data_IF_247093160449
#
_entry.id   IF_247093160449
#
_cell.length_a   1.000
_cell.length_b   1.000
_cell.length_c   1.000
_cell.angle_alpha   90.00
_cell.angle_beta   90.00
_cell.angle_gamma   90.00
#
_symmetry.space_group_name_H-M   'P 1'
#
loop_
_entity.id
_entity.type
_entity.pdbx_description
1 polymer ?
#
# COMPACT_ATOMS: atom_id res chain seq x y z
N UNK A 1 -33.55 -24.46 2.54
CA UNK A 1 -33.55 -24.33 2.76
C UNK A 1 -32.71 -23.62 2.57
N UNK A 2 -32.72 -23.79 2.92
CA UNK A 2 -31.75 -23.72 2.81
C UNK A 2 -31.12 -22.91 2.66
N UNK A 3 -31.07 -23.19 2.18
CA UNK A 3 -30.62 -22.66 2.04
C UNK A 3 -30.15 -22.33 2.15
N UNK A 4 -29.93 -22.22 1.86
CA UNK A 4 -29.91 -21.67 1.84
C UNK A 4 -29.17 -20.78 1.71
N UNK A 5 -29.06 -21.22 1.61
CA UNK A 5 -28.28 -21.23 1.47
C UNK A 5 -27.47 -20.30 1.49
N UNK A 6 -27.71 -20.26 1.25
CA UNK A 6 -27.09 -20.74 1.19
C UNK A 6 -26.42 -20.27 0.68
N UNK A 7 -26.51 -19.89 0.33
CA UNK A 7 -26.08 -19.33 -0.01
C UNK A 7 -25.65 -18.91 0.15
N UNK A 8 -25.78 -19.11 0.38
CA UNK A 8 -24.87 -18.46 -0.01
C UNK A 8 -24.64 -18.12 0.27
N UNK A 9 -24.49 -18.41 -0.33
CA UNK A 9 -23.86 -18.08 -0.61
C UNK A 9 -23.84 -17.89 -0.93
N UNK A 10 -23.66 -18.31 -1.05
CA UNK A 10 -23.29 -17.86 -1.50
C UNK A 10 -22.61 -17.39 -1.39
N UNK A 11 -22.85 -17.78 -1.95
CA UNK A 11 -22.46 -17.46 -2.58
C UNK A 11 -21.96 -17.08 -2.72
N UNK A 12 -21.85 -16.89 -3.02
CA UNK A 12 -21.11 -16.28 -3.07
C UNK A 12 -20.54 -16.35 -2.94
N UNK A 13 -20.69 -16.09 -3.38
CA UNK A 13 -19.71 -16.00 -4.07
C UNK A 13 -19.72 -15.28 -4.63
N UNK A 14 -19.02 -15.41 -5.20
CA UNK A 14 -19.49 -15.04 -5.63
C UNK A 14 -18.36 -14.58 -5.96
N UNK A 15 -18.49 -14.26 -6.80
CA UNK A 15 -17.82 -13.58 -6.93
C UNK A 15 -17.73 -13.23 -6.60
N UNK A 16 -17.45 -12.94 -6.97
CA UNK A 16 -16.90 -11.90 -7.09
C UNK A 16 -16.09 -12.01 -6.23
N UNK A 17 -15.14 -12.76 -6.92
CA UNK A 17 -14.15 -12.75 -6.44
C UNK A 17 -13.47 -11.84 -6.33
N UNK A 18 -13.49 -10.57 -7.60
CA UNK A 18 -12.49 -9.45 -7.47
C UNK A 18 -13.01 -8.47 -6.06
N UNK A 19 -14.16 -8.60 -5.58
CA UNK A 19 -14.19 -8.13 -4.47
C UNK A 19 -13.28 -8.65 -3.26
N UNK A 20 -13.52 -9.80 -3.73
CA UNK A 20 -12.57 -10.68 -2.52
C UNK A 20 -11.46 -10.16 -1.76
N UNK A 21 -10.93 -10.20 -3.21
CA UNK A 21 -9.33 -9.87 -3.17
C UNK A 21 -9.36 -8.34 -2.54
N UNK A 22 -9.76 -7.08 -2.95
CA UNK A 22 -10.12 -6.31 -2.64
C UNK A 22 -10.19 -6.19 -1.13
N UNK A 23 -11.09 -6.74 -0.13
CA UNK A 23 -11.25 -6.83 0.89
C UNK A 23 -9.80 -7.99 1.71
N UNK A 24 -8.87 -7.83 1.35
CA UNK A 24 -8.00 -8.07 1.82
C UNK A 24 -7.95 -7.95 4.00
N UNK A 25 -7.49 -8.68 4.31
CA UNK A 25 -7.86 -8.71 6.31
C UNK A 25 -6.26 -8.05 6.34
N UNK A 26 -6.52 -6.84 6.42
CA UNK A 26 -5.09 -6.33 6.80
C UNK A 26 -5.06 -6.30 8.18
N UNK A 27 -5.42 -6.57 9.08
CA UNK A 27 -5.45 -6.81 10.09
C UNK A 27 -4.52 -8.42 10.22
N UNK A 28 -4.67 -9.20 9.53
CA UNK A 28 -4.10 -10.59 9.24
C UNK A 28 -2.77 -10.55 8.49
N UNK A 29 -3.05 -9.10 7.67
CA UNK A 29 -1.62 -9.34 6.87
C UNK A 29 -0.60 -8.34 7.81
N UNK A 30 -1.19 -7.20 8.15
CA UNK A 30 0.02 -6.62 9.26
C UNK A 30 0.80 -7.52 10.41
N UNK A 31 -0.51 -8.45 10.84
CA UNK A 31 0.05 -9.67 12.01
C UNK A 31 1.49 -10.33 11.32
N UNK A 32 1.57 -10.13 10.72
CA UNK A 32 2.85 -11.31 9.81
C UNK A 32 4.16 -9.81 9.54
N UNK A 33 3.98 -8.82 9.94
CA UNK A 33 5.19 -7.53 9.44
C UNK A 33 6.44 -8.14 10.33
N UNK A 34 7.06 -7.56 9.70
CA UNK A 34 8.80 -7.86 10.44
C UNK A 34 9.29 -6.85 10.30
N UNK A 35 9.81 -5.66 11.21
CA UNK A 35 10.29 -4.25 10.94
C UNK A 35 11.83 -4.76 9.97
N UNK A 36 12.86 -5.65 10.62
CA UNK A 36 14.37 -5.56 10.01
C UNK A 36 13.60 -6.26 8.80
N UNK A 37 13.07 -7.09 8.49
CA UNK A 37 12.61 -7.44 6.84
C UNK A 37 11.89 -6.65 6.14
N UNK A 38 11.07 -5.22 6.80
CA UNK A 38 10.86 -4.30 5.81
C UNK A 38 11.78 -3.37 5.89
N UNK A 39 12.97 -3.02 6.60
CA UNK A 39 14.04 -2.42 6.40
C UNK A 39 14.57 -2.81 5.00
N UNK A 40 15.40 -4.29 4.66
CA UNK A 40 15.69 -4.91 3.91
C UNK A 40 14.81 -4.70 2.65
N UNK A 41 13.12 -4.85 2.48
CA UNK A 41 12.50 -5.20 1.73
C UNK A 41 12.19 -3.49 0.84
N UNK A 42 13.24 -2.29 1.61
CA UNK A 42 12.82 -1.07 1.76
C UNK A 42 13.99 -0.57 0.36
N UNK A 43 15.25 -1.60 0.72
CA UNK A 43 15.92 -1.58 -0.03
C UNK A 43 15.71 -1.30 -1.66
N UNK A 44 14.57 -1.79 -2.18
CA UNK A 44 13.93 -2.04 -3.30
C UNK A 44 13.59 -0.65 -4.10
N UNK A 45 13.30 0.37 -3.00
CA UNK A 45 12.59 1.79 -2.57
C UNK A 45 13.59 2.72 -2.71
N UNK A 46 14.65 2.15 -2.31
CA UNK A 46 15.46 3.56 -1.80
C UNK A 46 16.43 3.91 -3.16
N UNK A 47 16.35 3.33 -3.89
CA UNK A 47 17.01 3.41 -4.97
C UNK A 47 16.39 4.92 -6.03
N UNK A 48 15.00 4.93 -5.46
CA UNK A 48 14.15 6.33 -5.98
C UNK A 48 13.54 7.01 -4.87
N UNK A 49 13.27 6.16 -3.85
CA UNK A 49 12.44 7.50 -2.45
C UNK A 49 13.46 7.47 -1.26
N UNK A 50 13.48 8.69 -0.86
CA UNK A 50 14.19 9.14 0.99
C UNK A 50 13.03 8.68 1.74
N UNK A 51 13.74 7.79 2.47
CA UNK A 51 12.70 7.68 4.04
C UNK A 51 12.90 8.53 5.20
N UNK A 52 13.96 9.22 5.02
CA UNK A 52 14.65 9.83 6.44
C UNK A 52 13.64 11.28 6.37
N UNK A 53 13.33 11.70 7.67
CA UNK A 53 12.55 12.83 7.90
C UNK A 53 13.67 13.87 7.51
N UNK A 54 12.35 15.21 6.81
CA UNK A 54 13.34 16.26 5.77
C UNK A 54 13.78 15.61 4.63
N UNK A 55 14.17 14.35 4.77
CA UNK A 55 14.80 13.73 3.08
C UNK A 55 13.86 14.87 1.86
N UNK A 56 14.74 14.72 0.91
CA UNK A 56 14.78 15.23 -0.71
C UNK A 56 13.84 14.39 -1.19
N UNK A 57 12.74 14.74 -1.97
CA UNK A 57 12.53 14.15 -3.27
C UNK A 57 13.39 13.59 -4.00
N UNK A 58 13.58 12.56 -4.61
CA UNK A 58 14.76 11.69 -6.10
C UNK A 58 13.63 11.38 -7.14
N UNK A 59 13.93 10.34 -7.67
CA UNK A 59 12.89 9.90 -8.77
C UNK A 59 11.57 9.52 -8.49
N UNK A 60 11.55 9.43 -7.19
CA UNK A 60 9.98 9.57 -6.49
C UNK A 60 9.62 10.23 -5.25
N UNK A 61 8.89 11.00 -4.61
CA UNK A 61 8.78 11.52 -3.46
C UNK A 61 9.44 11.22 -2.33
N UNK A 62 9.83 11.90 -1.43
CA UNK A 62 10.11 11.30 0.04
C UNK A 62 8.84 10.68 0.74
N UNK A 63 9.44 9.66 1.25
CA UNK A 63 8.16 8.54 1.79
C UNK A 63 8.24 9.21 3.61
N UNK A 64 8.66 9.97 4.25
CA UNK A 64 8.86 10.03 5.71
C UNK A 64 7.42 10.54 5.71
N UNK A 65 6.21 10.45 6.61
CA UNK A 65 5.26 10.49 6.87
C UNK A 65 4.06 9.85 5.65
N UNK A 66 4.57 8.94 4.49
CA UNK A 66 3.71 8.60 3.98
C UNK A 66 2.12 8.17 4.18
N UNK A 67 2.53 7.13 5.55
CA UNK A 67 1.21 6.63 5.32
C UNK A 67 0.87 7.37 6.25
N UNK A 68 -1.03 7.40 5.60
CA UNK A 68 -2.25 7.82 6.15
C UNK A 68 -2.10 9.65 5.65
N UNK A 69 -0.77 9.95 4.77
CA UNK A 69 -0.89 11.05 3.75
C UNK A 69 -1.64 11.26 2.37
N UNK A 70 -2.29 12.28 2.37
CA UNK A 70 -2.89 11.84 0.75
C UNK A 70 -2.05 11.80 -0.03
N UNK A 71 -2.59 11.31 -1.02
CA UNK A 71 -2.06 10.32 -2.51
C UNK A 71 -1.46 11.70 -3.37
N UNK A 72 -0.29 12.09 -3.92
CA UNK A 72 0.25 13.14 -4.56
C UNK A 72 0.14 14.71 -4.21
N UNK A 73 0.46 14.74 -2.62
CA UNK A 73 0.51 15.78 -2.18
C UNK A 73 1.36 16.00 -1.75
N UNK A 74 2.81 16.11 -2.06
CA UNK A 74 4.19 16.42 -1.86
C UNK A 74 4.28 17.37 -3.01
N UNK A 75 4.54 19.12 -2.12
CA UNK A 75 4.53 20.18 -3.13
C UNK A 75 5.19 20.39 -3.77
N UNK A 76 6.72 19.49 -3.32
CA UNK A 76 7.78 19.82 -4.52
C UNK A 76 8.31 18.53 -5.47
N UNK A 77 7.46 17.80 -5.69
CA UNK A 77 7.47 16.31 -6.62
C UNK A 77 6.42 16.85 -7.44
N UNK A 78 6.97 16.32 -9.05
CA UNK A 78 5.47 16.21 -9.95
C UNK A 78 5.21 14.69 -10.10
N UNK A 79 4.58 14.79 -9.43
CA UNK A 79 3.34 13.42 -9.47
C UNK A 79 3.07 13.42 -11.18
N UNK A 80 2.57 12.00 -11.41
CA UNK A 80 1.37 11.76 -12.81
C UNK A 80 0.01 12.10 -12.71
N UNK A 81 -0.63 12.96 -13.44
CA UNK A 81 -1.80 13.07 -13.29
C UNK A 81 -2.72 11.87 -12.43
N UNK A 82 -2.51 10.85 -13.05
CA UNK A 82 -3.38 9.57 -12.27
C UNK A 82 -2.87 9.90 -10.46
N UNK A 83 -1.88 10.02 -10.00
CA UNK A 83 -1.77 10.21 -8.84
C UNK A 83 -2.32 11.89 -8.24
N UNK A 84 -2.48 12.55 -8.69
CA UNK A 84 -2.52 14.30 -8.14
C UNK A 84 -4.14 14.10 -8.02
N UNK A 85 -4.71 13.03 -9.08
CA UNK A 85 -6.16 13.27 -8.98
C UNK A 85 -6.70 12.26 -8.55
N UNK A 86 -5.85 11.13 -7.87
CA UNK A 86 -6.44 9.61 -7.09
C UNK A 86 -7.73 10.30 -5.88
N UNK A 87 -7.19 11.08 -5.22
CA UNK A 87 -7.99 11.65 -4.04
C UNK A 87 -8.31 10.97 -2.55
N UNK A 88 -7.05 9.98 -2.36
CA UNK A 88 -7.01 9.06 -1.58
C UNK A 88 -6.34 9.21 -0.21
N UNK A 89 -6.25 8.52 0.36
CA UNK A 89 -4.97 8.56 1.20
C UNK A 89 -4.24 7.44 1.38
N UNK A 90 -3.08 7.43 2.08
CA UNK A 90 -1.98 5.96 1.50
C UNK A 90 -2.39 5.23 3.43
N UNK A 91 -3.70 4.79 2.92
CA UNK A 91 -3.79 3.98 4.38
C UNK A 91 -3.27 2.43 3.80
N UNK A 92 -3.27 1.19 4.90
CA UNK A 92 -2.69 -0.15 4.96
C UNK A 92 -3.00 -0.96 3.91
N UNK A 93 -4.79 -0.46 3.52
CA UNK A 93 -5.02 -1.01 2.48
C UNK A 93 -4.64 -0.44 1.08
N UNK A 94 -4.35 0.91 1.02
CA UNK A 94 -3.79 1.63 -0.07
C UNK A 94 -2.86 1.08 -0.77
N UNK A 95 -1.64 1.20 0.54
CA UNK A 95 -0.56 0.63 0.58
C UNK A 95 -0.17 -0.48 -0.19
N UNK A 96 -0.79 -1.46 0.55
CA UNK A 96 -1.05 -2.63 0.52
C UNK A 96 -1.35 -3.01 -1.11
N UNK A 97 -2.34 -2.54 -1.79
CA UNK A 97 -2.91 -2.72 -3.00
C UNK A 97 -2.31 -2.37 -3.90
N UNK A 98 -1.29 -0.86 -3.58
CA UNK A 98 -0.29 -0.16 -4.93
C UNK A 98 0.76 -0.93 -5.11
N UNK A 99 1.31 -1.51 -3.77
CA UNK A 99 2.57 -2.08 -3.68
C UNK A 99 2.49 -3.73 -4.80
N UNK A 100 1.52 -4.32 -4.49
CA UNK A 100 1.04 -5.79 -5.43
C UNK A 100 1.66 -5.16 -6.92
N UNK A 101 0.93 -4.27 -7.10
CA UNK A 101 1.21 -3.74 -8.43
C UNK A 101 1.11 -2.46 -8.84
N UNK A 102 2.15 -1.24 -9.01
CA UNK A 102 1.25 -0.22 -8.98
C UNK A 102 0.78 0.73 -10.04
N UNK A 103 1.29 0.08 -11.05
CA UNK A 103 0.70 0.47 -12.16
C UNK A 103 -0.90 -0.33 -12.52
N UNK A 104 -1.48 -1.50 -12.24
CA UNK A 104 -2.45 -2.14 -11.93
C UNK A 104 -3.38 -1.43 -11.22
N UNK A 105 -2.99 -0.72 -9.79
CA UNK A 105 -3.62 -0.44 -8.81
C UNK A 105 -3.91 1.25 -8.97
N UNK A 106 -3.09 2.02 -9.50
CA UNK A 106 -3.32 3.44 -10.11
C UNK A 106 -3.29 3.41 -11.36
N UNK A 107 -3.92 2.85 -12.65
CA UNK A 107 -3.44 3.56 -13.73
C UNK A 107 -3.04 4.54 -14.07
N UNK A 108 -1.52 4.77 -15.10
CA UNK A 108 -1.35 5.97 -15.24
C UNK A 108 -0.28 6.78 -14.23
N UNK A 109 -0.19 5.45 -13.13
CA UNK A 109 0.97 6.01 -12.42
C UNK A 109 2.52 5.95 -13.07
N UNK A 110 2.86 7.11 -12.21
CA UNK A 110 5.14 6.72 -13.03
C UNK A 110 5.82 6.11 -12.76
N UNK A 111 5.27 5.64 -11.70
CA UNK A 111 6.17 4.72 -10.51
C UNK A 111 6.90 2.88 -11.42
N UNK A 112 7.34 3.22 -11.87
CA UNK A 112 7.71 1.88 -12.46
C UNK A 112 8.86 0.87 -11.83
N UNK A 113 7.58 0.38 -11.11
CA UNK A 113 8.26 -1.00 -9.99
C UNK A 113 6.96 -2.06 -10.62
N UNK A 114 7.82 -2.99 -10.06
CA UNK A 114 6.89 -4.36 -10.57
C UNK A 114 6.39 -4.82 -9.52
N UNK A 115 6.30 -4.48 -8.66
CA UNK A 115 5.53 -5.00 -7.23
C UNK A 115 6.14 -5.70 -6.55
N UNK A 116 5.48 -6.46 -5.45
CA UNK A 116 5.67 -7.26 -4.19
C UNK A 116 4.53 -8.34 -3.92
N UNK A 117 5.00 -9.05 -4.75
CA UNK A 117 4.17 -10.35 -5.01
C UNK A 117 4.18 -10.86 -3.26
N UNK A 118 4.87 -11.00 -2.30
CA UNK A 118 4.68 -11.51 -1.09
C UNK A 118 4.06 -10.78 -0.21
N UNK A 119 3.47 -11.56 0.45
CA UNK A 119 2.33 -10.87 1.77
C UNK A 119 3.14 -10.36 2.77
N UNK A 120 4.25 -11.08 2.78
CA UNK A 120 5.07 -10.93 4.70
C UNK A 120 5.94 -9.65 3.56
N UNK A 121 6.45 -9.50 2.64
CA UNK A 121 7.06 -8.10 2.01
C UNK A 121 6.21 -7.35 1.95
N UNK A 122 5.11 -7.10 1.21
CA UNK A 122 4.25 -6.06 1.14
C UNK A 122 4.02 -5.43 3.13
N UNK A 123 3.81 -6.40 4.13
CA UNK A 123 3.44 -6.36 5.29
C UNK A 123 4.58 -5.48 5.73
N UNK A 124 5.47 -5.71 5.56
CA UNK A 124 6.60 -5.26 6.73
C UNK A 124 7.29 -3.93 6.24
N UNK A 125 7.33 -4.16 4.99
CA UNK A 125 7.57 -2.65 4.04
C UNK A 125 6.90 -1.47 4.40
N UNK A 126 5.36 -1.92 4.75
CA UNK A 126 4.31 -1.45 5.24
C UNK A 126 4.69 -0.59 6.65
N UNK A 127 5.10 -1.61 7.43
CA UNK A 127 5.28 -1.65 8.78
C UNK A 127 6.51 -0.66 9.28
N UNK A 128 7.93 -0.62 8.52
CA UNK A 128 8.59 -0.06 8.10
C UNK A 128 8.52 1.70 7.88
N UNK A 129 7.35 1.72 6.55
CA UNK A 129 6.76 3.25 6.28
C UNK A 129 6.02 3.51 7.64
N UNK A 130 5.61 2.85 8.42
CA UNK A 130 4.59 3.28 9.62
C UNK A 130 5.66 3.83 10.85
N UNK A 131 6.71 3.27 10.75
CA UNK A 131 7.67 3.88 11.93
C UNK A 131 8.27 4.86 11.88
N UNK A 132 8.25 5.12 10.28
CA UNK A 132 8.79 6.22 9.59
C UNK A 132 7.88 7.25 9.60
N UNK A 133 7.47 7.82 10.24
CA UNK A 133 6.17 8.85 10.50
C UNK A 133 6.31 9.59 12.27
N UNK A 134 5.85 10.46 12.29
CA UNK A 134 5.86 11.64 13.18
C UNK A 134 4.27 11.12 14.50
N UNK A 135 3.80 10.45 13.10
CA UNK A 135 2.32 10.10 13.88
C UNK A 135 2.04 8.93 12.93
N UNK A 136 2.66 7.59 13.68
CA UNK A 136 2.71 6.48 13.03
C UNK A 136 1.16 5.94 13.65
N UNK A 137 0.26 5.36 12.69
CA UNK A 137 -1.20 4.70 12.82
C UNK A 137 -0.87 3.32 13.89
N UNK A 138 -1.96 3.26 14.50
CA UNK A 138 -2.19 2.03 15.22
C UNK A 138 -1.84 1.19 14.47
N UNK A 139 -1.89 -0.12 14.71
CA UNK A 139 -1.70 -1.38 13.67
C UNK A 139 -3.06 -2.18 14.33
N UNK A 140 -3.59 -2.83 12.83
CA UNK A 140 -4.94 -3.07 13.17
C UNK A 140 -5.11 -4.34 14.30
#
# INVERSE_FOLDING_TARGET
IARLVGSEMCIRDRTKSDAVTEKVDIAALMAMADLAHGEKVFKKCAACHSIVKGGKNNIGPALYNVVNRQVGVVSDYKYSKALTEYGKNWTFEELNGYLIRPAKWIKGTKMAFAGLKKEKDRASVILYLNQNSDNPLPLP
#
